data_IF_355764358822
#
_entry.id   IF_355764358822
#
_cell.length_a   1.000
_cell.length_b   1.000
_cell.length_c   1.000
_cell.angle_alpha   90.00
_cell.angle_beta   90.00
_cell.angle_gamma   90.00
#
_symmetry.space_group_name_H-M   'P 1'
#
loop_
_entity.id
_entity.type
_entity.pdbx_description
1 polymer ?
#
# COMPACT_ATOMS: atom_id res chain seq x y z
N UNK A 1 -0.53 6.36 15.38
CA UNK A 1 -0.08 7.45 14.50
C UNK A 1 0.05 5.78 13.46
N UNK A 2 0.00 6.09 12.21
CA UNK A 2 -0.44 5.11 11.03
C UNK A 2 0.91 4.78 10.48
N UNK A 3 0.96 3.77 9.92
CA UNK A 3 2.36 3.55 9.19
C UNK A 3 2.21 2.16 8.37
N UNK A 4 2.65 2.67 6.85
CA UNK A 4 2.45 1.64 5.78
C UNK A 4 3.74 1.23 5.84
N UNK A 5 3.98 -0.07 5.82
CA UNK A 5 4.98 -1.16 5.84
C UNK A 5 4.99 -2.32 4.06
N UNK A 6 5.73 -1.54 3.28
CA UNK A 6 5.70 -2.33 2.05
C UNK A 6 7.03 -3.15 2.13
N UNK A 7 6.95 -4.27 1.62
CA UNK A 7 8.01 -5.07 1.01
C UNK A 7 8.60 -4.70 -0.02
N UNK A 8 10.47 -4.68 -0.04
CA UNK A 8 10.96 -4.97 -1.50
C UNK A 8 10.86 -6.37 -2.14
N UNK A 9 11.61 -6.02 -3.27
CA UNK A 9 11.32 -7.39 -4.20
C UNK A 9 12.34 -8.40 -3.08
N UNK A 10 13.81 -7.45 -2.11
CA UNK A 10 14.37 -8.45 -1.30
C UNK A 10 13.84 -9.10 -0.01
N UNK A 11 12.63 -8.37 0.07
CA UNK A 11 12.03 -9.18 1.49
C UNK A 11 12.11 -8.16 2.63
N UNK A 12 13.47 -6.75 2.04
CA UNK A 12 13.35 -5.50 3.29
C UNK A 12 11.86 -4.95 3.62
N UNK A 13 11.82 -4.62 5.07
CA UNK A 13 10.87 -3.83 4.85
C UNK A 13 11.13 -2.24 4.61
N UNK A 14 10.10 -2.03 3.65
CA UNK A 14 10.32 -0.25 3.64
C UNK A 14 9.04 0.79 4.07
N UNK A 15 9.20 1.93 5.15
CA UNK A 15 8.17 2.59 5.18
C UNK A 15 7.56 3.07 3.99
N UNK A 16 6.32 3.35 4.21
CA UNK A 16 6.07 4.02 2.82
C UNK A 16 4.85 4.89 3.37
N UNK A 17 4.97 6.26 3.02
CA UNK A 17 3.99 7.66 3.71
C UNK A 17 2.78 7.44 2.82
N UNK A 18 2.02 7.48 3.87
CA UNK A 18 0.24 7.62 3.81
C UNK A 18 -0.44 8.50 3.91
N UNK A 19 -1.50 9.44 3.24
CA UNK A 19 -2.37 10.22 3.38
C UNK A 19 -3.45 9.30 4.72
N UNK A 20 -3.02 10.30 6.01
CA UNK A 20 -4.09 9.63 7.24
C UNK A 20 -5.51 9.68 7.26
N UNK A 21 -5.81 10.48 6.35
CA UNK A 21 -7.64 10.65 6.14
C UNK A 21 -7.91 9.38 4.83
N UNK A 22 -6.99 9.16 4.21
CA UNK A 22 -7.53 8.09 3.66
C UNK A 22 -7.57 6.72 3.97
N UNK A 23 -6.36 6.67 4.58
CA UNK A 23 -6.03 5.50 5.28
C UNK A 23 -7.07 5.11 6.88
N UNK A 24 -7.67 6.33 7.36
CA UNK A 24 -8.91 5.97 8.64
C UNK A 24 -10.26 5.77 7.86
N UNK A 25 -10.01 6.53 6.21
CA UNK A 25 -11.41 6.04 6.03
C UNK A 25 -11.34 4.28 5.94
N UNK A 26 -10.33 3.79 5.23
CA UNK A 26 -9.89 2.67 4.70
C UNK A 26 -9.99 1.18 5.70
N UNK A 27 -9.73 1.71 7.25
CA UNK A 27 -9.70 1.11 8.42
C UNK A 27 -10.90 0.99 8.58
N UNK A 28 -12.11 1.83 9.02
CA UNK A 28 -13.35 2.01 9.34
C UNK A 28 -14.07 0.98 8.57
N UNK A 29 -13.74 1.28 7.16
CA UNK A 29 -14.54 0.00 6.28
C UNK A 29 -13.81 -1.27 6.31
N UNK A 30 -13.05 -1.55 6.75
CA UNK A 30 -12.03 -2.91 7.16
C UNK A 30 -12.84 -3.52 8.52
N UNK A 31 -12.97 -2.57 9.26
CA UNK A 31 -13.64 -2.90 11.00
C UNK A 31 -15.43 -3.18 10.33
N UNK A 32 -15.89 -2.17 9.86
CA UNK A 32 -17.16 -2.75 9.49
C UNK A 32 -17.65 -4.02 8.58
N UNK A 33 -16.47 -4.35 7.49
CA UNK A 33 -16.25 -5.11 6.90
C UNK A 33 -16.05 -6.62 7.75
N UNK A 34 -15.25 -6.86 8.70
CA UNK A 34 -14.58 -7.64 9.77
C UNK A 34 -16.43 -8.14 10.54
N UNK A 35 -16.71 -7.11 11.42
CA UNK A 35 -17.62 -6.92 12.03
C UNK A 35 -19.18 -7.47 11.69
N UNK A 36 -19.13 -7.66 10.56
CA UNK A 36 -20.21 -8.46 9.43
C UNK A 36 -20.43 -10.16 9.71
N UNK A 37 -18.79 -10.59 10.03
CA UNK A 37 -18.95 -11.82 10.60
C UNK A 37 -18.88 -13.13 9.23
N UNK A 38 -18.21 -12.60 8.20
CA UNK A 38 -17.92 -13.55 7.53
C UNK A 38 -16.71 -14.05 7.15
N UNK A 39 -16.19 -15.24 7.37
CA UNK A 39 -15.10 -16.05 6.76
C UNK A 39 -13.88 -15.09 5.95
N UNK A 40 -13.07 -15.81 6.26
CA UNK A 40 -11.40 -16.02 5.69
C UNK A 40 -12.12 -15.16 4.08
N UNK A 41 -11.75 -13.81 3.75
CA UNK A 41 -12.62 -13.62 2.53
C UNK A 41 -11.10 -12.40 1.99
N UNK A 42 -10.73 -13.02 0.58
CA UNK A 42 -9.99 -12.33 0.13
C UNK A 42 -10.64 -10.54 0.07
N UNK A 43 -10.24 -10.09 0.28
CA UNK A 43 -10.50 -8.58 0.10
C UNK A 43 -9.71 -7.35 -0.42
N UNK A 44 -10.47 -7.10 -1.40
CA UNK A 44 -9.45 -5.77 -2.58
C UNK A 44 -10.05 -4.41 -2.33
N UNK A 45 -8.53 -3.59 -2.12
CA UNK A 45 -9.23 -1.90 -1.82
C UNK A 45 -8.35 -1.51 -2.35
N UNK A 46 -8.70 0.12 -2.90
CA UNK A 46 -7.64 0.90 -3.91
C UNK A 46 -7.84 2.45 -2.95
N UNK A 47 -6.34 2.67 -2.66
CA UNK A 47 -6.00 4.10 -2.12
C UNK A 47 -4.99 4.72 -2.79
N UNK A 48 -5.34 5.76 -2.84
CA UNK A 48 -4.41 7.47 -3.14
C UNK A 48 -2.95 7.17 -1.89
N UNK A 49 -1.81 6.94 -2.07
CA UNK A 49 -0.65 7.33 -1.64
C UNK A 49 -0.18 8.72 -2.03
N UNK A 50 0.26 9.48 -1.33
CA UNK A 50 0.88 10.82 -2.44
C UNK A 50 2.50 10.35 -2.27
N UNK A 51 2.93 11.34 -3.55
CA UNK A 51 3.84 11.34 -4.33
C UNK A 51 5.07 11.61 -3.52
N UNK A 52 5.60 11.66 -2.51
CA UNK A 52 6.28 12.03 -1.39
C UNK A 52 7.54 11.31 -2.06
N UNK A 53 8.99 11.86 -1.62
CA UNK A 53 10.58 12.17 -1.88
C UNK A 53 10.55 10.36 -1.75
N UNK A 54 9.82 9.89 -0.61
CA UNK A 54 10.02 8.37 -0.09
C UNK A 54 9.44 7.51 -0.63
N UNK A 55 8.52 7.67 -0.86
CA UNK A 55 7.39 7.03 -2.03
C UNK A 55 8.09 6.78 -3.54
N UNK A 56 8.28 7.67 -4.20
CA UNK A 56 9.28 7.76 -5.03
C UNK A 56 10.39 6.95 -5.25
N UNK A 57 11.31 7.08 -4.42
CA UNK A 57 12.23 6.01 -4.28
C UNK A 57 11.63 4.69 -3.92
N UNK A 58 10.50 4.31 -3.47
CA UNK A 58 10.12 3.07 -4.12
C UNK A 58 9.63 2.70 -4.29
N UNK A 59 8.31 3.41 -5.38
CA UNK A 59 7.85 3.12 -6.47
C UNK A 59 8.64 2.90 -7.76
N UNK A 60 9.99 4.07 -8.01
CA UNK A 60 10.86 4.18 -8.53
C UNK A 60 10.20 5.27 -9.57
N UNK A 61 10.44 6.91 -9.24
CA UNK A 61 10.58 8.11 -9.96
C UNK A 61 9.50 7.22 -11.34
N UNK A 62 8.09 7.39 -11.61
CA UNK A 62 7.27 7.47 -12.58
C UNK A 62 7.71 8.09 -13.41
N UNK A 63 8.52 7.80 -14.38
CA UNK A 63 9.04 8.44 -15.24
C UNK A 63 10.04 7.99 -16.11
N UNK A 64 10.98 7.51 -15.48
CA UNK A 64 12.30 6.53 -16.20
C UNK A 64 12.39 5.15 -16.60
N UNK A 65 11.85 4.68 -17.20
CA UNK A 65 11.84 3.16 -17.74
C UNK A 65 12.98 2.40 -18.30
N UNK A 66 14.66 3.59 -17.43
CA UNK A 66 15.82 2.90 -17.69
C UNK A 66 15.94 2.48 -16.19
N UNK A 67 15.10 2.90 -15.27
CA UNK A 67 15.89 2.78 -14.14
C UNK A 67 14.70 1.58 -13.63
N UNK A 68 15.31 0.40 -13.51
CA UNK A 68 14.24 -0.84 -12.56
C UNK A 68 14.43 -0.56 -11.21
N UNK A 69 13.73 -0.54 -10.89
CA UNK A 69 13.08 0.33 -9.09
C UNK A 69 13.47 -0.95 -8.99
N UNK A 70 14.93 -1.16 -8.11
CA UNK A 70 15.62 -2.25 -6.91
C UNK A 70 14.87 -2.54 -6.32
N UNK A 71 13.35 -1.96 -5.73
CA UNK A 71 12.71 -1.68 -4.44
C UNK A 71 11.38 -2.45 -5.18
N UNK A 72 10.96 -2.25 -6.01
CA UNK A 72 9.69 -2.47 -6.13
C UNK A 72 9.25 -2.80 -7.97
N UNK A 73 8.64 -4.01 -8.31
CA UNK A 73 8.48 -4.49 -9.57
C UNK A 73 6.88 -4.06 -9.73
N UNK A 74 6.40 -3.49 -10.99
CA UNK A 74 4.75 -3.21 -11.34
C UNK A 74 4.17 -3.97 -11.11
N UNK A 75 4.74 -5.25 -11.89
CA UNK A 75 3.26 -6.26 -11.78
C UNK A 75 3.84 -7.41 -10.78
N UNK A 76 3.74 -6.85 -9.71
CA UNK A 76 4.78 -7.96 -8.60
C UNK A 76 3.57 -7.65 -7.60
N UNK A 77 3.23 -8.56 -6.62
CA UNK A 77 2.39 -8.58 -5.72
C UNK A 77 3.12 -8.29 -4.50
N UNK A 78 3.93 -7.07 -3.42
CA UNK A 78 4.78 -7.07 -2.68
C UNK A 78 3.74 -7.14 -1.53
N UNK A 79 4.43 -7.91 -0.14
CA UNK A 79 3.95 -8.13 1.27
C UNK A 79 3.73 -6.35 1.27
N UNK A 80 2.83 -6.15 2.23
CA UNK A 80 2.32 -5.15 2.75
C UNK A 80 1.59 -4.92 3.98
N UNK A 81 1.97 -4.66 5.38
CA UNK A 81 1.59 -4.21 6.43
C UNK A 81 0.97 -3.08 6.77
N UNK A 82 -0.27 -2.60 7.64
CA UNK A 82 -0.85 -1.26 7.63
C UNK A 82 -0.81 -1.87 9.59
N UNK A 83 -0.33 -0.72 9.96
CA UNK A 83 -0.62 -0.51 11.41
C UNK A 83 -0.54 1.00 11.51
N UNK A 84 -1.64 0.60 12.30
CA UNK A 84 -2.14 1.90 13.64
C UNK A 84 -1.64 1.78 15.13
N UNK A 85 -1.01 2.46 15.60
CA UNK A 85 -0.77 2.93 17.34
C UNK A 85 -0.44 1.55 17.67
N UNK A 86 0.09 1.00 16.54
CA UNK A 86 0.87 -0.57 17.31
C UNK A 86 0.25 -2.01 16.89
N UNK A 87 -1.04 -1.64 16.08
CA UNK A 87 -2.27 -2.76 16.25
C UNK A 87 -1.82 -2.87 14.85
N UNK A 88 -1.57 -4.14 14.65
CA UNK A 88 -1.94 -4.68 12.64
C UNK A 88 -3.21 -4.64 12.20
N UNK A 89 -3.91 -3.69 11.54
CA UNK A 89 -4.98 -3.24 10.93
C UNK A 89 -5.54 -3.84 9.54
N UNK A 90 -4.15 -4.53 8.74
CA UNK A 90 -4.34 -4.98 7.40
C UNK A 90 -2.20 -5.81 7.40
N UNK A 91 -2.83 -7.30 7.14
CA UNK A 91 -1.60 -8.05 6.59
C UNK A 91 -2.22 -8.44 5.35
N UNK A 92 -1.23 -8.68 4.43
CA UNK A 92 -1.61 -8.23 2.95
C UNK A 92 -0.25 -8.21 1.90
N UNK A 93 -1.27 -7.88 0.32
CA UNK A 93 -0.19 -7.58 -0.47
C UNK A 93 -0.46 -6.18 -1.01
N UNK A 94 0.39 -5.60 -1.57
CA UNK A 94 0.09 -4.39 -2.23
C UNK A 94 0.43 -4.79 -3.60
N UNK A 95 -0.32 -3.82 -4.69
CA UNK A 95 -0.21 -3.80 -6.09
C UNK A 95 0.09 -2.02 -5.98
N UNK A 96 0.43 -1.63 -7.52
CA UNK A 96 0.75 -0.34 -7.30
C UNK A 96 -0.09 -1.07 -8.80
N UNK A 97 -1.49 -0.16 -9.54
CA UNK A 97 -2.83 0.14 -10.14
C UNK A 97 -1.68 0.83 -11.12
N UNK A 98 -1.60 2.37 -10.53
CA UNK A 98 -0.91 3.46 -11.73
C UNK A 98 -0.58 4.59 -11.05
N UNK A 99 0.24 5.09 -11.52
CA UNK A 99 0.44 6.65 -10.89
C UNK A 99 -0.33 7.85 -11.55
N UNK A 100 -0.80 8.87 -10.86
CA UNK A 100 -0.85 10.01 -12.00
C UNK A 100 -0.35 10.29 -12.66
N UNK A 101 -0.38 10.40 -14.21
CA UNK A 101 0.44 11.20 -14.98
C UNK A 101 0.80 12.85 -14.94
N UNK A 102 0.61 13.46 -13.89
CA UNK A 102 1.37 14.58 -12.99
C UNK A 102 2.42 14.10 -12.22
N UNK A 103 2.31 12.68 -11.59
CA UNK A 103 3.29 12.75 -10.58
C UNK A 103 3.06 12.99 -9.24
N UNK A 104 1.72 13.16 -8.93
CA UNK A 104 1.34 13.85 -7.72
C UNK A 104 0.39 12.25 -6.74
N UNK A 105 0.41 11.47 -7.05
CA UNK A 105 -0.32 10.14 -6.18
C UNK A 105 0.25 9.04 -6.90
N UNK A 106 -0.14 8.24 -5.65
CA UNK A 106 0.89 6.58 -6.23
C UNK A 106 -1.50 5.95 -6.58
N UNK A 107 -1.56 5.13 -7.15
CA UNK A 107 -2.82 4.56 -6.80
C UNK A 107 -2.80 3.21 -6.76
N UNK A 108 -2.76 2.18 -5.41
CA UNK A 108 -2.62 1.09 -5.27
C UNK A 108 -3.70 0.46 -4.68
N UNK A 109 -3.45 -1.18 -4.50
CA UNK A 109 -4.93 -1.99 -4.49
C UNK A 109 -4.09 -3.12 -3.30
N UNK A 110 -4.81 -2.35 -2.52
CA UNK A 110 -4.09 -3.76 -1.18
C UNK A 110 -5.07 -4.97 -1.03
N UNK A 111 -4.23 -5.97 -1.30
CA UNK A 111 -5.16 -7.56 -0.68
C UNK A 111 -4.87 -8.16 0.55
N UNK A 112 -5.72 -8.54 1.22
CA UNK A 112 -5.41 -8.74 2.43
C UNK A 112 -6.54 -10.55 2.44
N UNK A 113 -6.12 -10.88 3.84
CA UNK A 113 -6.95 -11.68 4.13
C UNK A 113 -7.25 -11.45 5.78
N UNK A 114 -8.35 -11.36 5.86
CA UNK A 114 -9.08 -10.94 7.61
C UNK A 114 -9.37 -12.41 7.78
#
# INVERSE_FOLDING_TARGET
>A
MIQLIAYTIQGDPYEVDVNQDEVILLNKQFLDLTDLGVRNGTFTKSFALPATRRNDIYFGLFGDPSTESFYFNTEAYVRAVLVEDSFVVLDGNLKLNSADGQGNYYNVSVFGTI
#
